data_IF_617290160630
#
_entry.id   IF_617290160630
#
_cell.length_a   1.000
_cell.length_b   1.000
_cell.length_c   1.000
_cell.angle_alpha   90.00
_cell.angle_beta   90.00
_cell.angle_gamma   90.00
#
_symmetry.space_group_name_H-M   'P 1'
#
loop_
_entity.id
_entity.type
_entity.pdbx_description
1 polymer ?
#
# COMPACT_ATOMS: atom_id res chain seq x y z
N UNK A 1 3.64 4.03 6.21
CA UNK A 1 5.04 3.81 5.41
C UNK A 1 6.04 5.40 5.08
N UNK A 2 5.87 6.05 4.79
CA UNK A 2 6.22 7.19 4.16
C UNK A 2 7.31 7.50 5.30
N UNK A 3 7.00 7.43 6.82
CA UNK A 3 7.89 8.04 7.67
C UNK A 3 8.43 6.88 7.76
N UNK A 4 8.41 5.73 7.67
CA UNK A 4 9.57 4.46 7.95
C UNK A 4 10.91 4.32 6.94
N UNK A 5 10.30 4.92 5.17
CA UNK A 5 11.33 5.29 4.54
C UNK A 5 12.49 6.10 4.98
N UNK A 6 11.52 7.62 5.37
CA UNK A 6 12.74 8.60 6.20
C UNK A 6 13.29 8.07 7.21
N UNK A 7 12.41 7.26 7.94
CA UNK A 7 13.78 6.55 9.07
C UNK A 7 14.87 5.76 9.00
N UNK A 8 14.83 5.46 7.53
CA UNK A 8 16.00 4.44 6.75
C UNK A 8 16.51 5.13 5.62
N UNK A 9 15.92 6.41 5.76
CA UNK A 9 16.69 7.20 4.72
C UNK A 9 16.63 7.05 3.23
N UNK A 10 15.26 6.67 3.23
CA UNK A 10 14.73 6.76 1.75
C UNK A 10 13.69 7.95 1.64
N UNK A 11 14.47 9.19 0.56
CA UNK A 11 13.38 10.36 0.28
C UNK A 11 12.39 10.11 -0.99
N UNK A 12 11.46 10.24 -0.07
CA UNK A 12 10.59 10.75 -1.06
C UNK A 12 10.74 11.88 -2.28
N UNK A 13 11.51 12.07 -2.64
CA UNK A 13 11.43 13.71 -3.66
C UNK A 13 10.78 13.27 -4.69
N UNK A 14 10.81 12.10 -5.64
CA UNK A 14 9.76 12.15 -6.59
C UNK A 14 8.67 12.59 -6.29
N UNK A 15 8.37 11.91 -5.07
CA UNK A 15 6.64 12.19 -5.10
C UNK A 15 6.08 13.47 -4.70
N UNK A 16 5.60 13.58 -6.34
CA UNK A 16 5.13 14.85 -6.59
C UNK A 16 3.95 14.71 -7.55
N UNK A 17 2.83 16.38 -7.96
CA UNK A 17 2.40 16.35 -8.31
C UNK A 17 2.59 15.89 -10.21
N UNK A 18 4.45 16.44 -10.40
CA UNK A 18 4.93 16.10 -11.49
C UNK A 18 5.10 14.43 -12.27
N UNK A 19 4.82 13.98 -11.01
CA UNK A 19 5.36 12.29 -11.34
C UNK A 19 4.08 11.64 -11.21
N UNK A 20 3.65 11.61 -10.21
CA UNK A 20 2.13 10.94 -9.35
C UNK A 20 1.26 11.76 -9.67
N UNK A 21 -0.08 11.36 -10.54
CA UNK A 21 -1.34 11.89 -10.56
C UNK A 21 -2.26 11.52 -9.05
N UNK A 22 -2.92 12.77 -9.12
CA UNK A 22 -3.50 12.41 -7.94
C UNK A 22 -4.89 11.12 -7.74
N UNK A 23 -4.91 10.16 -7.02
CA UNK A 23 -5.96 9.59 -7.39
C UNK A 23 -7.22 9.52 -7.88
N UNK A 24 -7.80 9.21 -8.16
CA UNK A 24 -9.35 9.02 -8.95
C UNK A 24 -10.40 9.69 -8.36
N UNK A 25 -10.95 10.53 -8.54
CA UNK A 25 -12.13 11.55 -7.75
C UNK A 25 -11.29 12.23 -7.06
N UNK A 26 -9.68 12.42 -6.32
CA UNK A 26 -9.52 13.41 -5.73
C UNK A 26 -8.89 14.54 -6.71
N UNK A 27 -8.72 16.03 -6.61
CA UNK A 27 -8.55 17.31 -7.22
C UNK A 27 -6.86 17.39 -6.25
N UNK A 28 -6.61 16.83 -5.79
CA UNK A 28 -5.07 17.17 -5.72
C UNK A 28 -4.30 15.99 -4.86
N UNK A 29 -2.87 16.05 -4.83
CA UNK A 29 -2.28 14.41 -4.61
C UNK A 29 -2.26 14.83 -2.95
N UNK A 30 -2.32 13.66 -2.60
CA UNK A 30 -2.15 13.60 -0.81
C UNK A 30 -0.84 13.13 -0.52
N UNK A 31 -0.26 14.57 -0.12
CA UNK A 31 0.82 15.13 0.22
C UNK A 31 0.91 15.84 1.13
N UNK A 32 1.69 15.61 2.11
CA UNK A 32 2.06 16.29 3.38
C UNK A 32 3.83 16.26 3.63
N UNK A 33 4.11 17.53 4.26
CA UNK A 33 5.74 17.39 4.42
C UNK A 33 5.90 17.74 6.13
N UNK A 34 6.44 15.99 6.12
CA UNK A 34 7.10 16.03 7.52
C UNK A 34 8.11 16.23 7.57
N UNK A 35 8.58 16.73 8.64
CA UNK A 35 9.88 17.94 8.61
C UNK A 35 10.57 18.79 7.22
N UNK A 36 9.89 18.96 6.41
CA UNK A 36 10.24 19.37 4.76
C UNK A 36 10.60 18.08 3.93
N UNK A 37 9.91 16.39 4.65
CA UNK A 37 10.16 15.25 3.92
C UNK A 37 8.90 14.99 3.13
N UNK A 38 8.45 14.88 1.52
CA UNK A 38 7.49 14.48 0.93
C UNK A 38 7.07 13.39 1.67
N UNK A 39 5.49 13.32 2.53
CA UNK A 39 4.89 11.90 2.67
C UNK A 39 3.17 12.10 1.97
N UNK A 40 3.57 10.60 1.32
CA UNK A 40 2.21 10.02 0.84
C UNK A 40 0.91 9.97 2.43
N UNK A 41 -0.21 10.48 1.73
CA UNK A 41 -1.00 10.18 2.43
C UNK A 41 -2.28 9.18 2.41
N UNK A 42 -2.34 8.64 0.86
CA UNK A 42 -2.76 7.88 0.15
C UNK A 42 -2.35 6.50 -0.31
N UNK A 43 -2.76 5.70 0.12
CA UNK A 43 -2.02 4.34 -0.62
C UNK A 43 -2.28 4.39 -1.73
N UNK A 44 -3.00 4.41 -2.68
CA UNK A 44 -3.04 4.32 -3.77
C UNK A 44 -1.80 5.39 -4.64
N UNK A 45 -2.28 6.48 -4.29
CA UNK A 45 -1.00 7.17 -4.68
C UNK A 45 0.81 6.80 -4.25
N UNK A 46 0.82 6.20 -3.35
CA UNK A 46 2.24 5.41 -3.00
C UNK A 46 2.18 4.59 -3.66
N UNK A 47 1.63 3.26 -3.80
CA UNK A 47 1.73 2.62 -5.08
C UNK A 47 2.10 3.06 -6.27
N UNK A 48 1.55 4.12 -6.77
CA UNK A 48 1.83 4.64 -8.18
C UNK A 48 2.96 5.46 -7.91
N UNK A 49 3.72 5.91 -7.14
CA UNK A 49 4.92 6.17 -6.87
C UNK A 49 5.61 4.99 -6.92
N UNK A 50 4.94 4.00 -6.15
CA UNK A 50 6.02 2.55 -6.16
C UNK A 50 6.34 2.19 -7.36
N UNK A 51 5.55 2.19 -8.65
CA UNK A 51 5.53 1.69 -9.70
C UNK A 51 6.79 2.70 -10.42
N UNK A 52 6.91 3.63 -9.97
CA UNK A 52 8.37 4.30 -10.93
C UNK A 52 9.75 3.82 -10.77
N UNK A 53 9.27 2.95 -9.52
CA UNK A 53 10.65 2.43 -9.24
C UNK A 53 11.85 3.52 -8.23
N UNK A 54 11.41 4.26 -7.44
CA UNK A 54 11.77 4.94 -6.57
C UNK A 54 12.64 4.66 -5.68
N UNK A 55 12.81 3.41 -5.47
CA UNK A 55 13.52 2.58 -4.46
C UNK A 55 14.41 1.51 -5.08
N UNK A 56 15.55 1.31 -4.85
CA UNK A 56 16.59 0.43 -5.69
C UNK A 56 16.05 -0.91 -4.36
N UNK A 57 15.97 -2.01 -5.38
CA UNK A 57 16.19 -3.17 -4.81
C UNK A 57 14.17 -3.54 -4.75
N UNK A 58 13.16 -2.78 -4.98
CA UNK A 58 12.18 -2.37 -5.08
C UNK A 58 11.63 -2.86 -6.55
N UNK A 59 10.72 -4.26 -6.94
CA UNK A 59 11.07 -4.75 -8.54
C UNK A 59 9.50 -4.03 -8.61
N UNK A 60 9.63 -4.19 -9.80
CA UNK A 60 7.89 -3.68 -10.62
C UNK A 60 6.60 -4.56 -10.18
N UNK A 61 5.56 -4.38 -9.35
CA UNK A 61 4.47 -4.54 -9.14
C UNK A 61 4.19 -6.10 -10.00
N UNK A 62 3.74 -6.92 -9.30
CA UNK A 62 2.92 -8.30 -9.60
C UNK A 62 1.46 -7.89 -9.13
N UNK A 63 0.15 -7.97 -10.15
CA UNK A 63 -0.94 -8.19 -9.92
C UNK A 63 -1.20 -9.48 -8.99
N UNK A 64 -1.68 -9.79 -8.12
CA UNK A 64 -2.09 -11.22 -6.70
C UNK A 64 -3.10 -10.65 -6.46
N UNK A 65 -4.39 -9.84 -7.38
CA UNK A 65 -5.66 -10.46 -7.00
C UNK A 65 -6.26 -11.43 -7.07
N UNK A 66 -7.50 -12.00 -5.90
CA UNK A 66 -7.88 -13.12 -6.49
C UNK A 66 -7.33 -14.08 -5.18
N UNK A 67 -8.07 -15.68 -4.83
CA UNK A 67 -8.09 -16.23 -4.07
C UNK A 67 -6.98 -16.65 -3.51
N UNK A 68 -5.93 -16.98 -4.37
CA UNK A 68 -4.56 -17.48 -4.62
C UNK A 68 -3.52 -16.62 -4.01
N UNK A 69 -3.50 -15.44 -3.66
CA UNK A 69 -3.06 -14.48 -3.51
C UNK A 69 -1.71 -14.84 -2.05
N UNK A 70 -2.06 -15.94 -1.57
CA UNK A 70 -1.16 -15.95 -0.42
C UNK A 70 0.03 -17.22 -0.84
N UNK A 71 -0.47 -17.98 -2.29
CA UNK A 71 0.40 -19.02 -2.90
C UNK A 71 1.77 -17.84 -3.44
N UNK A 72 1.05 -16.78 -4.42
CA UNK A 72 1.68 -16.31 -4.64
C UNK A 72 2.93 -15.23 -3.92
N UNK A 73 2.82 -14.82 -2.86
CA UNK A 73 3.72 -13.93 -2.40
C UNK A 73 4.47 -14.95 -1.16
N UNK A 74 3.91 -16.30 -0.98
CA UNK A 74 4.58 -17.15 0.71
C UNK A 74 6.33 -17.51 0.03
N UNK A 75 6.57 -16.89 1.10
CA UNK A 75 8.52 -17.12 1.06
C UNK A 75 9.22 -15.91 0.67
N UNK A 76 8.50 -14.85 -0.10
CA UNK A 76 8.89 -13.65 -0.61
C UNK A 76 9.07 -12.42 0.32
N UNK A 77 10.05 -11.47 0.35
CA UNK A 77 9.85 -10.12 0.74
C UNK A 77 9.30 -9.37 -0.24
N UNK A 78 8.18 -8.56 0.50
CA UNK A 78 8.17 -7.40 -0.65
C UNK A 78 7.46 -5.93 0.14
N UNK A 79 6.57 -5.22 -0.31
CA UNK A 79 5.37 -4.01 -0.16
C UNK A 79 4.22 -4.76 -0.89
N UNK A 80 2.97 -4.70 -0.57
CA UNK A 80 1.87 -5.49 -0.56
C UNK A 80 0.94 -4.27 -0.24
N UNK A 81 0.13 -4.12 -1.38
CA UNK A 81 -1.12 -2.76 -1.83
C UNK A 81 -2.43 -3.78 -1.91
N UNK A 82 -3.34 -3.08 -1.05
CA UNK A 82 -4.55 -3.41 -1.45
C UNK A 82 -5.35 -2.28 -1.75
N UNK A 83 -6.19 -2.20 -2.67
CA UNK A 83 -7.23 -1.11 -3.35
C UNK A 83 -8.86 -1.54 -3.13
N UNK A 84 -9.61 0.03 -2.70
CA UNK A 84 -10.96 -0.53 -3.11
C UNK A 84 -11.73 -1.37 -2.21
N UNK A 85 -11.39 -2.10 -0.68
CA UNK A 85 -11.85 -3.11 0.09
C UNK A 85 -12.66 -2.11 0.84
N UNK A 86 -12.48 -0.71 1.36
CA UNK A 86 -13.40 -0.15 1.99
C UNK A 86 -13.93 1.07 1.61
N UNK A 87 -14.82 2.02 2.09
CA UNK A 87 -15.47 3.20 1.62
C UNK A 87 -14.61 4.14 1.96
N UNK A 88 -14.13 4.98 1.28
CA UNK A 88 -13.08 6.63 1.61
C UNK A 88 -14.01 7.51 1.73
N UNK A 89 -14.05 8.73 2.42
CA UNK A 89 -14.74 9.91 1.95
C UNK A 89 -14.76 10.39 0.75
N UNK A 90 -15.92 10.56 0.38
CA UNK A 90 -16.44 11.57 -1.00
C UNK A 90 -16.15 10.04 -2.08
N UNK A 91 -16.38 8.79 -1.84
CA UNK A 91 -16.59 7.45 -2.22
C UNK A 91 -18.04 7.38 -2.60
N UNK A 92 -18.73 6.90 -3.85
CA UNK A 92 -19.99 5.94 -4.27
C UNK A 92 -19.88 4.64 -3.28
N UNK A 93 -20.84 4.14 -2.83
CA UNK A 93 -21.21 2.95 -2.26
C UNK A 93 -20.82 2.03 -3.25
N UNK A 94 -21.15 2.05 -4.21
CA UNK A 94 -20.52 1.09 -5.59
C UNK A 94 -19.31 1.00 -5.83
N UNK A 95 -18.53 2.23 -5.41
CA UNK A 95 -17.34 2.82 -5.67
C UNK A 95 -16.07 3.10 -4.81
N UNK A 96 -15.94 1.78 -4.09
CA UNK A 96 -14.56 1.73 -3.08
C UNK A 96 -13.23 2.09 -3.48
N UNK A 97 -12.60 2.95 -2.88
CA UNK A 97 -11.44 3.67 -3.20
C UNK A 97 -10.15 3.31 -1.95
N UNK A 98 -11.05 3.12 -0.92
CA UNK A 98 -10.03 2.92 0.34
C UNK A 98 -9.09 1.72 0.29
N UNK A 99 -8.06 2.10 0.55
CA UNK A 99 -6.55 1.46 0.39
C UNK A 99 -5.96 1.00 1.27
N UNK A 100 -4.93 0.11 1.46
CA UNK A 100 -3.75 -0.19 2.65
C UNK A 100 -2.13 -0.24 2.09
N UNK A 101 -1.27 -0.40 2.11
CA UNK A 101 -0.43 -0.60 1.75
C UNK A 101 0.72 -1.05 3.31
N UNK A 102 1.10 -2.30 3.31
CA UNK A 102 2.09 -2.87 4.20
C UNK A 102 3.52 -3.66 3.90
N UNK A 103 4.45 -3.79 4.70
CA UNK A 103 5.59 -4.46 4.44
C UNK A 103 5.48 -5.71 4.65
N UNK A 104 5.47 -6.84 3.43
CA UNK A 104 5.77 -8.17 3.64
C UNK A 104 6.93 -9.15 3.79
N UNK A 105 6.92 -9.70 4.93
CA UNK A 105 8.40 -10.42 5.34
C UNK A 105 8.49 -11.80 4.45
N UNK A 106 7.37 -12.35 3.68
CA UNK A 106 7.17 -14.06 3.08
C UNK A 106 6.73 -14.71 4.10
N UNK A 107 6.42 -14.45 5.64
CA UNK A 107 5.41 -14.42 6.44
C UNK A 107 3.92 -14.01 6.66
N UNK A 108 4.31 -13.06 6.61
CA UNK A 108 3.25 -11.73 7.53
C UNK A 108 3.43 -10.08 6.89
N UNK A 109 2.66 -9.69 7.47
CA UNK A 109 2.05 -7.97 7.47
C UNK A 109 2.95 -7.68 8.46
N UNK A 110 3.91 -6.90 8.55
CA UNK A 110 4.49 -6.15 9.58
C UNK A 110 3.93 -5.16 10.29
N UNK A 111 3.67 -4.50 9.60
CA UNK A 111 2.92 -2.87 10.39
C UNK A 111 1.55 -3.04 11.33
N UNK A 112 2.17 -3.35 12.28
CA UNK A 112 0.75 -3.42 12.87
C UNK A 112 1.42 -3.69 14.55
N UNK A 113 2.07 -2.25 14.61
CA UNK A 113 2.01 -1.53 16.17
C UNK A 113 1.36 -0.57 16.44
N UNK A 114 0.40 -0.20 16.84
CA UNK A 114 -0.28 -0.49 18.09
C UNK A 114 -1.47 -1.23 18.07
N UNK A 115 -1.90 -2.35 17.48
CA UNK A 115 -2.98 -3.08 18.37
C UNK A 115 -3.07 -4.75 17.32
N UNK A 116 -2.74 -5.14 16.15
CA UNK A 116 -3.31 -5.96 15.56
C UNK A 116 -2.46 -7.05 14.84
N UNK A 117 -1.49 -7.52 15.18
CA UNK A 117 -0.40 -7.89 14.77
C UNK A 117 -1.03 -9.33 13.62
N UNK A 118 -1.33 -8.82 12.42
CA UNK A 118 -1.45 -9.47 11.01
C UNK A 118 -0.49 -11.10 10.82
N UNK A 119 0.15 -12.40 11.45
CA UNK A 119 0.31 -13.33 11.34
C UNK A 119 -0.56 -14.31 10.66
N UNK A 120 -0.18 -13.96 9.37
CA UNK A 120 -0.99 -15.37 8.19
C UNK A 120 -2.01 -15.76 8.41
N UNK A 121 -2.97 -14.91 8.52
CA UNK A 121 -4.35 -15.22 8.18
C UNK A 121 -5.19 -13.64 7.32
N UNK A 122 -5.03 -14.26 6.25
CA UNK A 122 -5.73 -13.30 5.38
C UNK A 122 -7.35 -12.44 5.75
N UNK A 123 -7.73 -13.73 6.99
CA UNK A 123 -9.25 -13.02 7.67
C UNK A 123 -8.15 -13.08 9.37
N UNK A 124 -8.75 -12.25 9.80
CA UNK A 124 -9.11 -12.43 11.07
C UNK A 124 -10.47 -12.51 11.78
N UNK A 125 -10.65 -13.44 12.24
CA UNK A 125 -12.77 -13.52 12.09
C UNK A 125 -12.91 -12.47 12.89
N UNK A 126 -13.95 -11.84 12.80
CA UNK A 126 -14.26 -10.92 13.58
C UNK A 126 -13.47 -9.45 14.01
N UNK A 127 -12.52 -9.01 13.47
CA UNK A 127 -11.82 -8.00 13.70
C UNK A 127 -11.50 -7.08 12.99
N UNK A 128 -11.95 -6.95 11.60
CA UNK A 128 -11.75 -6.09 10.29
C UNK A 128 -12.49 -6.39 9.09
N UNK A 129 -12.80 -5.76 8.02
CA UNK A 129 -13.08 -6.40 6.90
C UNK A 129 -11.86 -6.85 5.76
N UNK A 130 -12.89 -7.95 5.23
CA UNK A 130 -11.98 -9.07 4.57
C UNK A 130 -11.63 -8.25 3.50
N UNK A 131 -10.01 -8.12 3.27
CA UNK A 131 -9.18 -7.74 2.25
C UNK A 131 -8.77 -8.53 1.24
N UNK A 132 -9.22 -9.61 1.21
CA UNK A 132 -9.78 -10.59 0.00
C UNK A 132 -11.02 -9.83 -0.99
N UNK A 133 -11.83 -8.55 -0.61
CA UNK A 133 -12.74 -7.95 -1.36
C UNK A 133 -11.98 -6.42 -1.54
N UNK A 134 -10.33 -6.57 -2.21
CA UNK A 134 -9.92 -5.39 -2.46
C UNK A 134 -10.40 -5.58 -4.23
N UNK A 135 -10.42 -4.88 -4.74
CA UNK A 135 -10.79 -4.54 -6.05
C UNK A 135 -9.14 -4.79 -6.51
N UNK A 136 -8.65 -4.81 -6.35
CA UNK A 136 -6.92 -4.60 -6.86
C UNK A 136 -6.00 -4.83 -5.34
N UNK A 137 -4.76 -5.91 -5.75
CA UNK A 137 -4.04 -6.42 -4.85
C UNK A 137 -2.31 -6.35 -5.84
N UNK A 138 -1.86 -5.64 -5.39
CA UNK A 138 -0.51 -5.38 -5.99
C UNK A 138 0.36 -5.44 -4.71
N UNK A 139 1.52 -6.78 -5.30
CA UNK A 139 2.87 -7.18 -4.84
C UNK A 139 4.04 -6.28 -5.26
N UNK A 140 4.94 -5.78 -4.53
CA UNK A 140 5.88 -5.09 -4.80
C UNK A 140 7.54 -6.50 -4.14
N UNK A 141 8.07 -7.03 -4.81
CA UNK A 141 8.89 -7.58 -4.09
C UNK A 141 10.14 -6.88 -3.76
N UNK A 142 11.11 -7.46 -3.13
CA UNK A 142 12.37 -6.54 -2.44
C UNK A 142 13.07 -7.53 -3.01
N UNK A 143 14.74 -7.60 -3.56
CA UNK A 143 15.82 -8.28 -3.60
C UNK A 143 16.89 -7.91 -3.20
#
# INVERSE_FOLDING_TARGET
MSVTLHKVGIAMKSFSRKRVRPMPGKPTLGRLLLAGKPTATRAYEFAEWLKLRPIAGVLAPENITGPNLASKVSGRTGIIFFDGYWLQDGDSPDNLSGGHVDLWNGSKLTGFGSGVRISWNIVLPGIWWDFRNSKTILFFPVK
#
